data_IF_088817105777
#
_entry.id   IF_088817105777
#
_cell.length_a   1.000
_cell.length_b   1.000
_cell.length_c   1.000
_cell.angle_alpha   90.00
_cell.angle_beta   90.00
_cell.angle_gamma   90.00
#
_symmetry.space_group_name_H-M   'P 1'
#
loop_
_entity.id
_entity.type
_entity.pdbx_description
1 polymer ?
#
# COMPACT_ATOMS: atom_id res chain seq x y z
N UNK A 1 15.30 -3.49 28.23
CA UNK A 1 14.73 -4.88 27.79
C UNK A 1 14.45 -5.23 26.71
N UNK A 2 14.58 -6.27 26.33
CA UNK A 2 13.99 -6.50 25.12
C UNK A 2 12.07 -6.79 24.77
N UNK A 3 11.61 -5.69 23.89
CA UNK A 3 10.51 -6.02 23.51
C UNK A 3 9.52 -7.17 23.09
N UNK A 4 9.56 -8.37 24.35
CA UNK A 4 9.16 -9.55 24.34
C UNK A 4 7.53 -9.59 23.90
N UNK A 5 7.13 -10.08 22.37
CA UNK A 5 5.81 -10.23 22.06
C UNK A 5 5.33 -11.60 22.38
N UNK A 6 4.32 -12.22 22.35
CA UNK A 6 3.51 -12.90 22.60
C UNK A 6 3.26 -13.85 21.23
N UNK A 7 3.86 -15.37 21.34
CA UNK A 7 3.02 -15.74 19.85
C UNK A 7 1.46 -15.97 19.80
N UNK A 8 0.89 -16.11 18.70
CA UNK A 8 -1.02 -15.69 18.57
C UNK A 8 -1.36 -16.98 17.67
N UNK A 9 -2.39 -17.38 17.66
CA UNK A 9 -2.96 -17.99 16.84
C UNK A 9 -3.49 -17.13 15.41
N UNK A 10 -2.79 -17.08 14.50
CA UNK A 10 -3.03 -16.25 13.22
C UNK A 10 -4.18 -16.06 13.12
N UNK A 11 -4.40 -17.67 12.61
CA UNK A 11 -6.19 -17.62 11.92
C UNK A 11 -7.25 -17.22 12.77
N UNK A 12 -7.20 -17.47 14.22
CA UNK A 12 -8.14 -17.00 15.49
C UNK A 12 -7.94 -14.99 15.34
N UNK A 13 -6.57 -14.70 15.33
CA UNK A 13 -6.47 -13.37 15.06
C UNK A 13 -6.82 -12.60 13.82
N UNK A 14 -7.00 -12.74 12.73
CA UNK A 14 -7.70 -12.63 11.41
C UNK A 14 -8.90 -12.73 11.61
N UNK A 15 -9.43 -13.85 12.12
CA UNK A 15 -11.41 -14.00 12.44
C UNK A 15 -12.06 -13.18 13.19
N UNK A 16 -10.85 -12.87 14.74
CA UNK A 16 -11.52 -11.56 15.90
C UNK A 16 -11.33 -10.14 15.04
N UNK A 17 -10.25 -10.02 13.92
CA UNK A 17 -10.25 -8.74 13.46
C UNK A 17 -10.68 -8.29 12.34
N UNK A 18 -11.69 -9.28 11.16
CA UNK A 18 -12.10 -9.35 10.22
C UNK A 18 -13.21 -8.47 9.77
N UNK A 19 -13.38 -8.07 10.35
CA UNK A 19 -14.15 -6.61 10.40
C UNK A 19 -13.75 -4.75 10.62
N UNK A 20 -12.46 -5.30 11.09
CA UNK A 20 -11.53 -4.48 10.32
C UNK A 20 -10.84 -4.37 9.00
N UNK A 21 -10.61 -5.57 8.44
CA UNK A 21 -9.82 -5.92 7.31
C UNK A 21 -10.65 -5.49 5.98
N UNK A 22 -11.54 -4.62 5.98
CA UNK A 22 -12.14 -4.28 4.58
C UNK A 22 -12.99 -2.47 5.14
N UNK A 23 -12.82 -1.46 4.19
CA UNK A 23 -13.21 -0.10 4.26
C UNK A 23 -14.42 0.06 5.54
N UNK A 24 -14.24 1.16 6.44
CA UNK A 24 -13.02 2.23 5.92
C UNK A 24 -11.86 1.59 6.31
N UNK A 25 -11.51 1.13 7.66
CA UNK A 25 -10.02 0.52 8.22
C UNK A 25 -8.95 -0.15 6.94
N UNK A 26 -9.55 -1.08 6.29
CA UNK A 26 -8.53 -1.96 5.32
C UNK A 26 -7.57 -2.59 6.20
N UNK A 27 -7.06 -2.11 7.04
CA UNK A 27 -5.90 -2.73 7.40
C UNK A 27 -5.58 -3.10 8.99
N UNK A 28 -4.81 -3.88 9.59
CA UNK A 28 -4.47 -3.38 11.25
C UNK A 28 -3.11 -4.39 11.59
N UNK A 29 -2.50 -3.47 12.13
CA UNK A 29 -0.94 -3.81 12.56
C UNK A 29 -1.03 -4.73 13.49
N UNK A 30 -0.71 -6.05 13.45
CA UNK A 30 -0.53 -7.11 14.69
C UNK A 30 0.30 -7.04 16.02
N UNK A 31 0.94 -5.88 15.79
CA UNK A 31 1.70 -5.91 17.35
C UNK A 31 2.34 -4.75 17.05
N UNK A 32 1.83 -3.07 18.09
CA UNK A 32 2.04 -2.32 18.06
C UNK A 32 3.53 -1.29 17.89
N UNK A 33 4.53 -2.59 18.61
CA UNK A 33 5.79 -1.90 19.15
C UNK A 33 6.99 -3.07 18.80
N UNK A 34 6.36 -3.74 17.69
CA UNK A 34 7.82 -4.76 16.78
C UNK A 34 9.00 -4.37 16.34
N UNK A 35 9.81 -5.03 15.88
CA UNK A 35 11.36 -4.30 15.56
C UNK A 35 10.80 -4.42 14.03
N UNK A 36 9.60 -5.10 13.08
CA UNK A 36 9.13 -5.31 12.12
C UNK A 36 7.66 -4.85 12.14
N UNK A 37 7.15 -3.63 11.29
CA UNK A 37 5.80 -3.44 10.79
C UNK A 37 4.89 -4.75 10.66
N UNK A 38 4.28 -5.56 11.50
CA UNK A 38 3.62 -7.16 10.83
C UNK A 38 1.92 -6.41 10.74
N UNK A 39 1.66 -5.91 9.19
CA UNK A 39 0.36 -5.64 8.89
C UNK A 39 -0.53 -6.74 8.54
N UNK A 40 -1.80 -7.19 8.82
CA UNK A 40 -2.99 -8.12 7.82
C UNK A 40 -3.86 -6.94 7.21
N UNK A 41 -3.98 -7.04 5.74
CA UNK A 41 -4.47 -5.98 4.74
C UNK A 41 -5.51 -6.82 4.10
N UNK A 42 -6.90 -6.51 4.28
CA UNK A 42 -8.12 -6.76 3.79
C UNK A 42 -8.35 -6.74 2.17
N UNK A 43 -9.54 -6.60 2.18
CA UNK A 43 -10.40 -5.31 0.90
C UNK A 43 -11.69 -5.24 0.87
N UNK A 44 -12.87 -4.78 0.32
CA UNK A 44 -11.88 -4.14 -1.09
C UNK A 44 -11.21 -3.26 -0.92
N UNK A 45 -10.28 -2.51 -1.71
CA UNK A 45 -9.60 -1.25 -1.71
C UNK A 45 -9.85 -1.08 -3.28
N UNK A 46 -10.15 0.53 -3.22
CA UNK A 46 -9.85 1.33 -4.75
C UNK A 46 -8.77 2.63 -4.25
N UNK A 47 -7.74 1.96 -4.62
CA UNK A 47 -6.48 3.32 -4.85
C UNK A 47 -6.19 3.51 -5.86
N UNK A 48 -5.09 4.78 -5.85
CA UNK A 48 -4.39 5.03 -7.30
C UNK A 48 -3.51 5.75 -7.57
N UNK A 49 -2.64 5.44 -6.03
CA UNK A 49 -1.53 5.77 -5.52
C UNK A 49 -0.85 4.47 -5.68
N UNK A 50 0.55 5.24 -6.22
CA UNK A 50 1.78 4.37 -6.05
C UNK A 50 2.52 4.26 -4.51
N UNK A 51 2.86 3.21 -3.53
CA UNK A 51 3.60 3.90 -2.90
C UNK A 51 5.24 3.93 -2.82
N UNK A 52 6.28 4.50 -2.57
CA UNK A 52 7.60 4.22 -2.78
C UNK A 52 7.98 4.13 -1.16
N UNK A 53 8.98 3.15 -1.21
CA UNK A 53 9.40 3.17 0.32
C UNK A 53 10.76 2.33 0.09
N UNK A 54 12.00 2.97 0.86
CA UNK A 54 13.12 2.50 0.81
C UNK A 54 13.33 1.09 1.31
N UNK A 55 12.82 0.35 1.98
CA UNK A 55 12.98 -0.75 2.44
C UNK A 55 11.94 -1.83 1.73
N UNK A 56 12.21 -2.97 1.68
CA UNK A 56 11.59 -4.16 1.06
C UNK A 56 10.36 -4.18 1.89
N UNK A 57 9.48 -5.05 0.91
CA UNK A 57 8.28 -5.36 1.72
C UNK A 57 7.90 -6.94 1.39
N UNK A 58 7.85 -7.59 2.39
CA UNK A 58 7.15 -9.15 2.09
C UNK A 58 5.70 -9.12 1.98
N UNK A 59 4.91 -9.61 0.98
CA UNK A 59 3.96 -10.28 1.01
C UNK A 59 3.17 -11.86 1.05
N UNK A 60 2.40 -12.35 1.55
CA UNK A 60 2.10 -13.61 2.07
C UNK A 60 0.10 -13.29 1.33
N UNK A 61 -0.60 -13.81 0.65
CA UNK A 61 -1.58 -13.79 0.16
C UNK A 61 -2.42 -15.31 0.79
N UNK A 62 -3.01 -14.69 1.95
CA UNK A 62 -4.11 -15.89 2.58
C UNK A 62 -5.45 -16.34 2.04
N UNK A 63 -5.67 -15.49 1.65
CA UNK A 63 -6.95 -15.99 1.68
C UNK A 63 -7.18 -14.63 -0.02
N UNK A 64 -7.87 -15.55 -0.70
CA UNK A 64 -8.28 -15.02 -2.60
C UNK A 64 -6.75 -14.09 -3.06
N UNK A 65 -7.20 -13.58 -4.37
CA UNK A 65 -6.26 -13.11 -5.01
C UNK A 65 -6.25 -11.64 -4.87
N UNK A 66 -4.32 -10.69 -5.08
CA UNK A 66 -4.45 -9.79 -5.34
C UNK A 66 -3.73 -9.22 -6.20
N UNK A 67 -3.27 -7.92 -6.74
CA UNK A 67 -2.63 -7.54 -7.99
C UNK A 67 -2.36 -6.32 -7.48
N UNK A 68 -0.53 -6.68 -7.27
CA UNK A 68 0.27 -5.72 -7.21
C UNK A 68 0.76 -4.75 -8.39
N UNK A 69 0.14 -3.48 -8.68
CA UNK A 69 0.86 -3.15 -9.62
C UNK A 69 2.06 -2.26 -9.43
N UNK A 70 3.05 -2.11 -10.35
CA UNK A 70 4.35 -1.64 -10.15
C UNK A 70 5.04 -1.19 -10.84
N UNK A 71 5.68 -0.07 -10.91
CA UNK A 71 6.49 0.83 -12.07
C UNK A 71 7.90 0.45 -11.59
N UNK A 72 8.64 -0.68 -12.99
CA UNK A 72 9.65 -1.05 -13.15
C UNK A 72 10.93 -0.09 -12.69
N UNK A 73 12.20 -0.97 -13.07
CA UNK A 73 13.31 0.01 -13.04
C UNK A 73 13.80 0.75 -14.49
N UNK A 74 12.85 0.09 -15.71
CA UNK A 74 12.04 1.28 -16.65
C UNK A 74 11.36 1.86 -17.02
N UNK A 75 10.79 1.95 -15.97
CA UNK A 75 9.09 2.83 -15.69
C UNK A 75 8.79 2.46 -16.67
N UNK A 76 8.49 0.87 -16.95
CA UNK A 76 6.96 0.38 -17.65
C UNK A 76 6.14 -0.01 -16.13
N UNK A 77 4.63 -0.13 -16.34
CA UNK A 77 3.54 -0.30 -15.87
C UNK A 77 3.48 -1.75 -15.60
N UNK A 78 3.88 -2.89 -14.27
CA UNK A 78 3.52 -4.46 -14.32
C UNK A 78 2.57 -4.66 -13.33
N UNK A 79 1.68 -5.50 -13.73
CA UNK A 79 0.87 -5.84 -13.24
C UNK A 79 1.23 -7.37 -12.36
N UNK A 80 1.73 -7.48 -10.95
CA UNK A 80 2.33 -8.86 -10.50
C UNK A 80 0.93 -9.40 -9.80
N UNK A 81 0.54 -10.39 -10.07
CA UNK A 81 -0.38 -11.10 -10.09
C UNK A 81 0.35 -12.06 -8.49
N UNK A 82 -0.50 -12.18 -6.97
CA UNK A 82 0.10 -12.93 -6.10
C UNK A 82 -1.24 -13.35 -5.47
N UNK A 83 -1.42 -14.87 -6.30
CA UNK A 83 -2.67 -15.25 -6.07
C UNK A 83 -3.08 -15.91 -4.43
N UNK A 84 -3.91 -16.88 -3.94
CA UNK A 84 -4.18 -17.39 -3.03
C UNK A 84 -2.95 -18.25 -2.56
N UNK A 85 -2.02 -18.65 -1.38
CA UNK A 85 -1.42 -19.37 -1.02
C UNK A 85 -0.23 -18.73 -1.46
N UNK A 86 0.50 -17.63 -2.53
CA UNK A 86 1.79 -16.92 -2.75
C UNK A 86 1.92 -15.81 -1.83
N UNK A 87 3.78 -16.07 -1.88
CA UNK A 87 4.53 -15.15 -1.25
C UNK A 87 5.45 -14.21 -2.23
N UNK A 88 5.90 -12.90 -2.04
CA UNK A 88 6.27 -12.22 -2.74
C UNK A 88 7.47 -11.05 -2.20
N UNK A 89 8.36 -10.87 -2.51
CA UNK A 89 9.16 -9.83 -1.72
C UNK A 89 9.21 -9.06 -2.91
N UNK A 90 8.50 -7.94 -2.55
CA UNK A 90 8.83 -6.56 -3.63
C UNK A 90 10.63 -5.78 -2.58
N UNK A 91 11.50 -5.71 -3.34
CA UNK A 91 12.91 -4.93 -3.55
C UNK A 91 12.28 -3.80 -2.98
N UNK A 92 12.78 -3.20 -2.19
CA UNK A 92 12.76 -1.48 -2.04
C UNK A 92 12.94 -0.60 -3.18
N UNK A 93 12.15 0.55 -2.99
CA UNK A 93 12.23 1.60 -4.01
C UNK A 93 11.94 1.31 -5.27
N UNK A 94 10.88 0.36 -5.34
CA UNK A 94 9.49 -0.02 -6.61
C UNK A 94 8.92 0.54 -5.97
N UNK A 95 8.30 1.60 -6.84
CA UNK A 95 6.94 2.44 -6.73
C UNK A 95 5.55 1.19 -6.95
N UNK A 96 4.84 0.84 -5.97
CA UNK A 96 3.59 -0.01 -5.96
C UNK A 96 2.31 0.14 -5.63
N UNK A 97 1.11 -0.20 -6.23
CA UNK A 97 -0.11 -0.12 -5.75
C UNK A 97 -0.62 -1.24 -5.22
N UNK A 98 -0.99 -1.52 -4.62
CA UNK A 98 -1.86 -3.11 -3.80
C UNK A 98 -3.19 -2.82 -4.26
N UNK A 99 -3.92 -3.89 -5.15
CA UNK A 99 -4.99 -3.67 -5.86
C UNK A 99 -5.83 -5.30 -5.47
N UNK A 100 -6.83 -5.11 -4.32
CA UNK A 100 -7.86 -5.88 -3.35
C UNK A 100 -8.67 -6.00 -3.47
N UNK A 101 -9.73 -7.35 -4.17
CA UNK A 101 -10.58 -7.66 -4.02
C UNK A 101 -11.27 -7.48 -2.56
N UNK A 102 -13.12 -7.65 -2.81
CA UNK A 102 -13.37 -8.35 -1.65
C UNK A 102 -13.47 -9.36 -1.01
N UNK A 103 -13.13 -9.60 0.51
CA UNK A 103 -13.02 -10.94 1.21
C UNK A 103 -11.75 -11.39 0.87
N UNK A 104 -10.90 -10.62 0.57
CA UNK A 104 -9.33 -11.23 0.60
C UNK A 104 -8.56 -10.91 1.76
N UNK A 105 -7.71 -11.76 2.11
CA UNK A 105 -6.42 -11.42 3.27
C UNK A 105 -5.46 -11.69 3.20
N UNK A 106 -4.36 -10.67 2.98
CA UNK A 106 -3.28 -10.46 3.15
C UNK A 106 -1.76 -10.25 4.38
N UNK A 107 -0.75 -11.07 4.69
CA UNK A 107 0.13 -10.70 6.04
C UNK A 107 1.36 -9.67 4.54
N UNK A 108 1.55 -8.55 5.56
CA UNK A 108 2.38 -8.11 4.91
C UNK A 108 3.12 -7.20 5.92
N UNK A 109 4.58 -7.48 5.60
CA UNK A 109 5.98 -7.26 6.78
C UNK A 109 6.87 -6.05 5.94
N UNK A 110 7.26 -5.15 6.91
CA UNK A 110 8.05 -4.27 6.52
C UNK A 110 8.76 -3.69 7.72
N UNK A 111 9.85 -2.94 7.52
CA UNK A 111 10.60 -2.66 7.78
C UNK A 111 10.43 -1.13 8.52
N UNK A 112 10.76 -0.53 9.96
CA UNK A 112 10.28 0.56 10.50
C UNK A 112 11.78 1.28 9.15
N UNK A 113 11.08 2.90 9.46
CA UNK A 113 11.68 3.83 8.64
C UNK A 113 12.93 4.36 9.20
N UNK A 114 14.50 4.27 8.87
CA UNK A 114 15.32 4.53 10.00
C UNK A 114 15.51 6.17 9.77
N UNK A 115 15.76 6.81 10.46
CA UNK A 115 15.86 8.39 10.78
C UNK A 115 16.54 8.92 9.28
N UNK A 116 16.05 9.80 9.01
CA UNK A 116 16.04 10.47 7.69
C UNK A 116 15.77 9.92 6.06
N UNK A 117 15.22 8.56 6.51
CA UNK A 117 14.02 7.66 5.54
C UNK A 117 13.25 8.54 5.29
N UNK A 118 12.31 8.34 3.85
CA UNK A 118 11.65 9.36 3.17
C UNK A 118 11.04 8.35 2.90
N UNK A 119 9.61 8.11 2.78
CA UNK A 119 8.52 7.94 1.72
C UNK A 119 8.26 8.34 0.80
N UNK A 120 7.40 8.30 -0.12
CA UNK A 120 6.76 8.97 -1.59
C UNK A 120 5.42 8.17 -1.45
N UNK A 121 4.55 8.65 -2.11
CA UNK A 121 3.07 8.42 -2.71
C UNK A 121 3.35 9.19 -4.65
N UNK A 122 3.19 8.37 -5.12
CA UNK A 122 3.37 8.65 -6.26
C UNK A 122 1.83 8.63 -7.62
N UNK A 123 1.24 9.29 -8.34
CA UNK A 123 0.45 8.90 -9.28
C UNK A 123 0.75 8.97 -10.69
N UNK A 124 0.42 8.29 -11.38
CA UNK A 124 0.90 7.72 -12.89
C UNK A 124 -1.08 7.66 -13.68
N UNK A 125 -0.20 8.57 -14.97
CA UNK A 125 -1.45 9.04 -15.60
C UNK A 125 -2.01 7.18 -16.48
N UNK A 126 -3.50 6.68 -15.95
CA UNK A 126 -3.73 6.23 -16.53
C UNK A 126 -4.30 6.16 -18.22
N UNK A 127 -4.68 6.66 -18.93
CA UNK A 127 -4.42 6.77 -20.50
C UNK A 127 -2.73 6.51 -20.87
N UNK A 128 -1.78 7.23 -20.43
CA UNK A 128 -0.57 7.36 -20.95
C UNK A 128 0.69 6.79 -20.31
N UNK A 129 0.90 6.08 -18.66
CA UNK A 129 1.93 5.97 -17.85
C UNK A 129 2.80 6.97 -17.37
N UNK A 130 2.61 8.40 -17.90
CA UNK A 130 3.38 9.24 -17.32
C UNK A 130 3.34 9.69 -15.88
N UNK A 131 4.20 10.27 -14.96
CA UNK A 131 3.86 10.34 -13.91
C UNK A 131 3.54 11.72 -13.63
N UNK A 132 2.28 11.45 -12.93
CA UNK A 132 1.54 12.86 -12.57
C UNK A 132 2.41 13.53 -11.62
N UNK A 133 2.33 13.21 -10.25
CA UNK A 133 2.80 13.72 -9.31
C UNK A 133 3.55 13.40 -8.27
N UNK A 134 4.65 13.20 -7.52
CA UNK A 134 5.33 12.39 -6.16
C UNK A 134 4.84 13.66 -5.07
N UNK A 135 4.85 12.96 -3.94
CA UNK A 135 5.10 13.76 -2.74
C UNK A 135 5.70 13.00 -1.69
N UNK A 136 7.08 13.57 -1.19
CA UNK A 136 7.86 12.91 -0.32
C UNK A 136 7.26 13.23 1.32
N UNK A 137 7.26 12.28 1.85
CA UNK A 137 6.93 12.72 3.18
C UNK A 137 8.15 12.02 4.57
N UNK A 138 8.38 12.12 5.43
CA UNK A 138 8.40 11.19 6.64
C UNK A 138 7.19 10.74 7.41
N UNK A 139 7.41 9.07 7.15
CA UNK A 139 6.33 8.27 7.46
C UNK A 139 5.86 8.26 9.03
N UNK A 140 5.65 8.86 10.03
CA UNK A 140 5.17 8.57 11.13
C UNK A 140 4.04 7.70 11.28
N UNK A 141 2.79 7.84 10.90
CA UNK A 141 2.02 7.47 11.15
C UNK A 141 0.84 6.67 9.46
N UNK A 142 1.16 5.94 9.10
CA UNK A 142 0.35 5.49 7.74
C UNK A 142 -0.92 6.13 8.03
N UNK A 143 -1.89 5.31 8.88
CA UNK A 143 -3.22 5.60 8.57
C UNK A 143 -3.57 7.43 8.77
N UNK A 144 -2.68 8.45 9.32
CA UNK A 144 -3.32 9.37 9.19
C UNK A 144 -2.20 10.52 8.45
N UNK A 145 -1.11 10.24 8.07
CA UNK A 145 -0.25 10.80 6.74
C UNK A 145 -1.11 10.47 5.58
N UNK A 146 -1.23 9.30 5.54
CA UNK A 146 -1.17 9.32 3.72
C UNK A 146 -3.12 9.78 3.52
N UNK A 147 -3.68 9.89 4.22
CA UNK A 147 -5.06 10.10 3.61
C UNK A 147 -5.06 11.76 3.74
N UNK A 148 -4.32 12.62 3.93
CA UNK A 148 -3.78 14.09 4.02
C UNK A 148 -3.15 13.89 3.08
N UNK A 149 -2.58 13.70 2.72
CA UNK A 149 -1.83 13.75 1.14
C UNK A 149 -2.31 13.31 -0.15
N UNK A 150 -3.43 12.16 0.23
CA UNK A 150 -4.69 12.18 -0.97
C UNK A 150 -5.12 12.99 -1.16
N UNK A 151 -6.30 13.71 0.00
CA UNK A 151 -7.02 14.35 0.15
C UNK A 151 -6.73 16.04 -0.95
N UNK A 152 -5.43 16.44 -0.48
CA UNK A 152 -4.07 17.58 -0.65
C UNK A 152 -4.03 17.32 -2.38
N UNK A 153 -3.61 16.08 -2.85
CA UNK A 153 -3.76 15.77 -4.10
C UNK A 153 -4.62 15.12 -4.79
N UNK A 154 -6.07 14.85 -4.66
CA UNK A 154 -7.42 14.64 -5.52
C UNK A 154 -8.05 16.22 -5.59
N UNK A 155 -7.81 17.34 -4.72
CA UNK A 155 -8.39 18.24 -4.78
C UNK A 155 -7.57 19.63 -5.22
N UNK A 156 -6.15 19.16 -6.10
CA UNK A 156 -5.28 20.05 -6.47
C UNK A 156 -5.81 19.56 -8.50
N UNK A 157 -6.35 20.11 -9.05
CA UNK A 157 -6.76 19.74 -10.51
C UNK A 157 -5.58 19.67 -11.35
N UNK A 158 -4.62 20.54 -10.87
CA UNK A 158 -3.12 21.13 -11.74
C UNK A 158 -2.79 19.60 -11.57
N UNK A 159 -1.94 19.36 -10.17
CA UNK A 159 -1.74 17.96 -9.89
C UNK A 159 -2.13 16.64 -10.79
N UNK A 160 -3.50 16.59 -10.97
CA UNK A 160 -4.31 15.26 -11.72
C UNK A 160 -4.37 15.31 -12.65
N UNK A 161 -3.95 16.17 -13.33
CA UNK A 161 -3.84 16.72 -14.86
C UNK A 161 -2.53 16.18 -15.42
N UNK A 162 -2.45 15.35 -17.00
CA UNK A 162 -1.58 15.10 -17.03
C UNK A 162 -0.61 15.99 -18.21
N UNK A 163 0.40 16.38 -17.80
CA UNK A 163 1.17 17.21 -18.50
C UNK A 163 1.61 16.71 -20.01
N UNK A 164 1.23 15.68 -20.33
CA UNK A 164 1.98 14.68 -21.72
C UNK A 164 0.65 14.61 -22.44
N UNK A 165 -0.24 14.46 -21.84
CA UNK A 165 -1.59 14.01 -22.89
C UNK A 165 -2.86 14.38 -22.54
N UNK A 166 -2.87 15.44 -21.44
CA UNK A 166 -4.13 16.10 -21.17
C UNK A 166 -5.21 15.01 -20.31
N UNK A 167 -5.03 14.31 -19.94
CA UNK A 167 -5.55 12.97 -19.17
C UNK A 167 -5.60 13.56 -17.38
N UNK A 168 -6.94 14.29 -16.79
CA UNK A 168 -7.18 14.03 -15.68
C UNK A 168 -7.49 13.17 -15.07
N UNK A 169 -7.15 13.01 -13.84
CA UNK A 169 -7.33 11.42 -13.50
C UNK A 169 -8.54 11.90 -12.18
N UNK A 170 -9.40 11.08 -12.07
CA UNK A 170 -10.38 11.16 -10.90
C UNK A 170 -10.06 10.69 -9.75
N UNK A 171 -10.66 10.87 -8.48
CA UNK A 171 -10.08 10.19 -7.52
C UNK A 171 -10.86 8.98 -7.03
N UNK A 172 -10.12 7.98 -6.33
CA UNK A 172 -10.94 6.66 -6.45
C UNK A 172 -12.55 6.93 -6.28
N UNK A 173 -13.17 5.63 -6.49
CA UNK A 173 -14.25 5.68 -5.84
C UNK A 173 -14.62 4.76 -4.60
N UNK A 174 -15.18 5.59 -3.73
CA UNK A 174 -15.72 5.07 -2.96
C UNK A 174 -15.48 2.98 -2.42
N UNK A 175 -14.70 2.64 -1.75
CA UNK A 175 -15.08 0.92 -1.87
C UNK A 175 -16.38 0.54 -0.99
#
# INVERSE_FOLDING_TARGET
>A
MSKLVQPLNFKKWIDENRHLLKPPVGNKQVWDNGEYIVMVVGGPNNRKDYHYNETPEFFYQLEGDMVLKIIDDKGEMIDVEINEGDIYLLPGKVPHSPQRKANTVGLVIEYPRDEGMMDALEWYCENCGHQLYREEFALDNIETDMPIIFDKYYSDKEKCTCDKCGTVMEAPNKA
#
